data_IF_910302939582
#
_entry.id   IF_910302939582
#
_cell.length_a   1.000
_cell.length_b   1.000
_cell.length_c   1.000
_cell.angle_alpha   90.00
_cell.angle_beta   90.00
_cell.angle_gamma   90.00
#
_symmetry.space_group_name_H-M   'P 1'
#
loop_
_entity.id
_entity.type
_entity.pdbx_description
1 polymer ?
#
# COMPACT_ATOMS: atom_id res chain seq x y z
N UNK A 1 4.28 -13.81 -30.39
CA UNK A 1 4.61 -14.64 -29.31
C UNK A 1 3.89 -16.25 -30.03
N UNK A 2 4.78 -16.87 -30.56
CA UNK A 2 4.77 -18.10 -31.81
C UNK A 2 5.16 -19.01 -30.80
N UNK A 3 4.73 -19.78 -29.45
CA UNK A 3 5.01 -21.49 -29.16
C UNK A 3 4.10 -22.55 -30.43
N UNK A 4 5.49 -22.57 -31.18
CA UNK A 4 5.34 -24.08 -32.05
C UNK A 4 5.23 -25.48 -30.80
N UNK A 5 4.03 -25.48 -30.47
CA UNK A 5 4.14 -26.77 -29.54
C UNK A 5 4.15 -28.28 -30.39
N UNK A 6 5.13 -28.89 -30.24
CA UNK A 6 5.15 -30.02 -30.97
C UNK A 6 5.23 -31.46 -29.94
N UNK A 7 4.13 -32.26 -30.59
CA UNK A 7 3.14 -33.29 -29.78
C UNK A 7 4.15 -34.32 -29.19
N UNK A 8 5.31 -34.58 -28.91
CA UNK A 8 5.82 -35.06 -28.37
C UNK A 8 6.71 -34.96 -27.13
N UNK A 9 6.39 -35.40 -25.87
CA UNK A 9 6.84 -34.89 -24.40
C UNK A 9 6.26 -33.75 -24.04
N UNK A 10 5.31 -33.45 -24.30
CA UNK A 10 4.23 -32.39 -23.34
C UNK A 10 4.99 -31.55 -22.37
N UNK A 11 5.40 -32.54 -21.26
CA UNK A 11 5.85 -32.08 -19.94
C UNK A 11 7.09 -31.91 -20.31
N UNK A 12 7.92 -31.91 -20.73
CA UNK A 12 9.60 -31.64 -20.58
C UNK A 12 9.43 -29.82 -21.70
N UNK A 13 8.61 -29.84 -22.63
CA UNK A 13 8.40 -28.49 -23.44
C UNK A 13 7.78 -27.19 -22.35
N UNK A 14 6.89 -27.88 -21.34
CA UNK A 14 6.15 -26.96 -20.75
C UNK A 14 7.33 -27.04 -19.42
N UNK A 15 7.75 -27.52 -19.53
CA UNK A 15 8.71 -27.25 -18.03
C UNK A 15 9.94 -25.83 -18.29
N UNK A 16 10.36 -26.16 -19.76
CA UNK A 16 11.42 -25.46 -20.50
C UNK A 16 10.97 -24.49 -20.93
N UNK A 17 9.21 -24.38 -21.33
CA UNK A 17 8.82 -22.72 -21.27
C UNK A 17 8.46 -22.15 -19.92
N UNK A 18 8.81 -22.92 -18.83
CA UNK A 18 8.41 -22.16 -17.76
C UNK A 18 9.62 -21.28 -16.96
N UNK A 19 10.86 -22.35 -17.43
CA UNK A 19 12.09 -22.05 -17.06
C UNK A 19 12.27 -20.55 -17.72
N UNK A 20 12.01 -20.61 -19.21
CA UNK A 20 12.34 -19.27 -19.54
C UNK A 20 11.41 -18.24 -19.50
N UNK A 21 10.75 -18.15 -18.55
CA UNK A 21 10.22 -16.68 -17.87
C UNK A 21 11.31 -15.67 -16.82
N UNK A 22 11.08 -14.64 -17.40
CA UNK A 22 11.64 -13.50 -16.10
C UNK A 22 11.38 -14.22 -14.65
N UNK A 23 12.69 -13.86 -14.09
CA UNK A 23 12.49 -14.32 -12.63
C UNK A 23 11.47 -12.58 -11.94
N UNK A 24 11.23 -12.08 -12.77
CA UNK A 24 10.29 -10.80 -12.33
C UNK A 24 9.44 -10.38 -13.31
N UNK A 25 8.25 -10.84 -13.54
CA UNK A 25 7.21 -10.40 -14.44
C UNK A 25 6.69 -8.59 -13.92
N UNK A 26 6.47 -8.33 -15.25
CA UNK A 26 5.77 -7.08 -15.72
C UNK A 26 4.82 -7.14 -15.14
N UNK A 27 4.30 -6.20 -14.38
CA UNK A 27 2.70 -5.79 -13.54
C UNK A 27 1.63 -5.90 -15.10
N UNK A 28 1.76 -5.64 -15.90
CA UNK A 28 0.81 -5.51 -17.10
C UNK A 28 0.58 -7.10 -17.28
N UNK A 29 0.95 -7.71 -17.00
CA UNK A 29 0.67 -9.93 -17.64
C UNK A 29 -0.27 -9.81 -16.56
N UNK A 30 -0.44 -9.61 -15.40
CA UNK A 30 -1.54 -9.12 -14.62
C UNK A 30 -2.40 -8.32 -14.98
N UNK A 31 -2.44 -7.07 -15.99
CA UNK A 31 -3.54 -6.56 -16.23
C UNK A 31 -3.70 -5.25 -14.98
N UNK A 32 -2.07 -5.47 -14.62
CA UNK A 32 -1.75 -4.06 -13.77
C UNK A 32 -1.10 -2.78 -14.54
N UNK A 33 -0.79 -2.27 -14.27
CA UNK A 33 -0.15 -0.60 -14.62
C UNK A 33 1.49 -0.83 -14.19
N UNK A 34 2.45 -0.39 -14.13
CA UNK A 34 3.74 -0.01 -14.01
C UNK A 34 3.49 0.29 -12.58
N UNK A 35 2.33 1.24 -12.26
CA UNK A 35 2.54 1.89 -10.51
C UNK A 35 2.30 0.74 -9.37
N UNK A 36 1.84 -0.53 -10.19
CA UNK A 36 1.38 -1.67 -8.99
C UNK A 36 3.08 -1.91 -8.12
N UNK A 37 4.38 -2.35 -9.07
CA UNK A 37 5.43 -2.07 -9.13
C UNK A 37 5.98 -1.52 -7.05
N UNK A 38 5.58 -0.31 -7.97
CA UNK A 38 6.55 0.95 -6.60
C UNK A 38 5.32 0.90 -5.45
N UNK A 39 3.98 0.37 -5.58
CA UNK A 39 2.93 0.51 -4.60
C UNK A 39 2.77 -0.87 -3.77
N UNK A 40 3.66 -1.90 -4.23
CA UNK A 40 3.77 -3.18 -3.63
C UNK A 40 5.26 -2.79 -2.72
N UNK A 41 6.40 -2.80 -3.33
CA UNK A 41 7.59 -2.15 -2.97
C UNK A 41 7.64 -1.20 -1.49
N UNK A 42 6.34 -0.37 -1.86
CA UNK A 42 6.28 0.30 -0.90
C UNK A 42 5.54 0.16 0.71
N UNK A 43 4.41 -0.47 0.26
CA UNK A 43 3.88 -1.68 0.82
C UNK A 43 4.74 -2.49 1.81
N UNK A 44 5.05 -3.33 1.20
CA UNK A 44 6.71 -3.81 1.92
C UNK A 44 7.73 -3.04 2.70
N UNK A 45 8.07 -2.17 2.28
CA UNK A 45 8.77 -1.30 2.74
C UNK A 45 7.99 -1.08 4.39
N UNK A 46 7.15 -0.43 4.39
CA UNK A 46 6.16 -0.16 5.49
C UNK A 46 5.95 -1.42 6.37
N UNK A 47 5.34 -2.33 5.82
CA UNK A 47 5.13 -3.94 6.49
C UNK A 47 6.60 -3.98 7.34
N UNK A 48 7.89 -3.53 6.68
CA UNK A 48 9.08 -4.06 7.18
C UNK A 48 9.49 -2.93 8.58
N UNK A 49 9.16 -1.23 8.31
CA UNK A 49 9.21 -0.44 9.29
C UNK A 49 8.59 -0.57 10.27
N UNK A 50 6.89 -1.00 9.95
CA UNK A 50 6.06 -0.80 11.27
C UNK A 50 6.44 -2.15 12.32
N UNK A 51 7.09 -3.41 11.71
CA UNK A 51 7.76 -4.16 12.63
C UNK A 51 8.91 -3.92 13.21
N UNK A 52 9.94 -3.17 12.29
CA UNK A 52 10.59 -2.62 12.96
C UNK A 52 10.29 -1.74 14.50
N UNK A 53 9.50 -0.98 14.14
CA UNK A 53 8.81 0.21 14.91
C UNK A 53 8.42 -0.64 16.23
N UNK A 54 7.87 -2.01 16.15
CA UNK A 54 7.36 -3.07 17.30
C UNK A 54 8.27 -3.11 18.01
N UNK A 55 9.37 -3.79 17.36
CA UNK A 55 10.57 -4.09 18.23
C UNK A 55 11.34 -3.18 18.86
N UNK A 56 10.81 -1.60 18.73
CA UNK A 56 11.52 -0.95 19.86
C UNK A 56 11.39 -0.68 21.36
N UNK A 57 12.74 -0.61 21.77
CA UNK A 57 12.27 -0.48 23.23
C UNK A 57 11.52 0.24 23.50
N UNK A 58 10.39 0.65 24.31
CA UNK A 58 9.03 1.79 24.72
C UNK A 58 9.97 2.20 26.30
N UNK A 59 11.33 2.99 25.48
CA UNK A 59 11.91 3.84 27.16
C UNK A 59 11.11 5.24 27.03
N UNK A 60 10.54 5.27 27.67
CA UNK A 60 10.07 6.53 28.34
C UNK A 60 11.31 8.00 28.33
N UNK A 61 11.35 8.30 27.31
CA UNK A 61 12.25 9.89 27.42
C UNK A 61 11.25 10.67 28.64
N UNK A 62 11.90 10.51 29.92
CA UNK A 62 11.62 11.55 30.96
C UNK A 62 11.31 13.42 30.14
N UNK A 63 10.33 13.51 29.64
CA UNK A 63 9.82 14.77 28.97
C UNK A 63 9.34 14.85 27.70
N UNK A 64 8.74 13.31 27.24
CA UNK A 64 7.91 13.51 26.36
C UNK A 64 6.42 13.55 26.70
N UNK A 65 5.91 14.93 26.52
CA UNK A 65 4.56 15.56 26.19
C UNK A 65 3.61 13.81 26.46
N UNK A 66 2.67 13.67 26.72
CA UNK A 66 2.15 12.04 26.48
C UNK A 66 1.61 12.60 25.10
N UNK A 67 1.25 11.42 24.52
CA UNK A 67 0.41 11.64 22.96
C UNK A 67 -0.93 11.75 23.37
N UNK A 68 -1.64 12.00 23.85
CA UNK A 68 -2.58 12.29 24.58
C UNK A 68 -2.91 13.70 24.44
N UNK A 69 -1.92 14.46 25.42
CA UNK A 69 -2.39 15.99 25.57
C UNK A 69 -1.99 16.81 24.26
N UNK A 70 -1.19 16.31 23.30
CA UNK A 70 -0.90 16.42 22.11
C UNK A 70 -1.93 15.99 21.28
N UNK A 71 -2.33 14.93 21.38
CA UNK A 71 -3.74 14.66 20.57
C UNK A 71 -5.10 15.47 20.83
N UNK A 72 -5.17 16.19 22.12
CA UNK A 72 -6.72 16.78 22.53
C UNK A 72 -6.11 18.32 21.91
N UNK A 73 -4.89 18.87 22.21
CA UNK A 73 -4.49 19.92 21.31
C UNK A 73 -4.79 20.49 20.17
N UNK A 74 -4.65 18.53 19.36
CA UNK A 74 -5.05 18.61 17.69
C UNK A 74 -6.07 18.92 17.55
N UNK A 75 -7.01 18.17 17.97
CA UNK A 75 -8.17 18.01 17.82
C UNK A 75 -9.03 19.19 18.08
N UNK A 76 -8.94 20.37 18.92
CA UNK A 76 -9.32 21.10 19.21
C UNK A 76 -9.00 22.06 18.12
N UNK A 77 -7.68 22.22 17.76
CA UNK A 77 -7.46 22.92 16.35
C UNK A 77 -8.16 22.77 15.46
N UNK A 78 -8.18 21.63 15.24
CA UNK A 78 -9.20 21.24 14.03
C UNK A 78 -10.76 21.19 13.87
N UNK A 79 -11.57 21.18 15.31
CA UNK A 79 -12.49 21.86 15.48
C UNK A 79 -12.80 22.95 15.15
N UNK A 80 -12.15 23.86 15.68
CA UNK A 80 -11.88 25.53 15.41
C UNK A 80 -12.21 26.25 13.84
N UNK A 81 -11.11 24.92 12.90
CA UNK A 81 -11.14 25.39 11.31
C UNK A 81 -12.12 24.84 10.99
N UNK A 82 -13.04 24.01 11.44
CA UNK A 82 -14.08 23.09 10.69
C UNK A 82 -14.91 24.37 10.15
N UNK A 83 -15.83 24.17 8.94
CA UNK A 83 -16.56 25.34 8.84
C UNK A 83 -17.90 24.79 9.15
N UNK A 84 -18.59 25.65 9.33
CA UNK A 84 -20.13 25.37 9.85
C UNK A 84 -21.00 24.47 8.91
N UNK A 85 -21.61 22.77 9.78
CA UNK A 85 -22.35 22.47 9.04
C UNK A 85 -23.08 23.35 7.68
N UNK A 86 -23.22 22.54 6.53
CA UNK A 86 -24.13 23.41 5.44
C UNK A 86 -25.78 22.43 5.77
N UNK A 87 -26.38 23.98 5.64
CA UNK A 87 -28.20 23.18 5.49
C UNK A 87 -28.34 23.20 4.13
N UNK A 88 -28.68 21.48 4.46
CA UNK A 88 -28.92 20.87 2.91
C UNK A 88 -29.97 21.68 2.32
N UNK A 89 -30.99 21.83 3.41
CA UNK A 89 -32.50 22.65 3.15
C UNK A 89 -32.49 23.82 2.21
N UNK A 90 -31.77 24.57 2.59
CA UNK A 90 -31.20 25.95 2.17
C UNK A 90 -30.58 25.72 0.46
N UNK A 91 -29.66 24.93 0.40
CA UNK A 91 -28.99 24.19 -0.49
C UNK A 91 -30.04 23.74 -1.90
N UNK A 92 -30.55 22.86 -1.33
CA UNK A 92 -31.57 21.97 -2.43
C UNK A 92 -32.92 22.70 -2.79
N UNK A 93 -33.67 24.16 -2.48
CA UNK A 93 -34.37 24.75 -2.42
C UNK A 93 -33.68 25.48 -3.87
N UNK A 94 -32.83 25.97 -4.41
CA UNK A 94 -32.46 26.86 -5.94
C UNK A 94 -32.06 25.60 -6.94
#
# INVERSE_FOLDING_TARGET
ISAKLSNGNKYEDYLSSIKMLPLNDDPEIFGLHQNADISCATAEAYYCLDNLALLQPKTVLSGSTTSHKTLELTVSQLQMKLPPIFNIEIIQQR
#
